data_IF_688018602340
#
_entry.id   IF_688018602340
#
_cell.length_a   1.000
_cell.length_b   1.000
_cell.length_c   1.000
_cell.angle_alpha   90.00
_cell.angle_beta   90.00
_cell.angle_gamma   90.00
#
_symmetry.space_group_name_H-M   'P 1'
#
loop_
_entity.id
_entity.type
_entity.pdbx_description
1 polymer ?
#
# COMPACT_ATOMS: atom_id res chain seq x y z
N UNK A 1 24.13 33.84 11.78
CA UNK A 1 23.58 32.94 11.90
C UNK A 1 22.38 32.63 12.17
N UNK A 2 21.33 32.63 11.06
CA UNK A 2 20.19 32.75 11.77
C UNK A 2 19.38 31.41 11.75
N UNK A 3 18.62 30.72 12.43
CA UNK A 3 18.39 29.38 12.88
C UNK A 3 16.45 29.49 12.36
N UNK A 4 16.46 28.94 11.32
CA UNK A 4 15.23 28.43 10.71
C UNK A 4 15.06 27.41 11.22
N UNK A 5 13.64 28.13 12.36
CA UNK A 5 12.40 26.77 13.02
C UNK A 5 11.87 27.05 12.02
N UNK A 6 11.58 25.49 11.75
CA UNK A 6 10.26 25.14 11.04
C UNK A 6 9.14 24.95 11.69
N UNK A 7 8.35 25.47 11.36
CA UNK A 7 7.26 25.65 12.62
C UNK A 7 6.28 24.35 11.63
N UNK A 8 6.02 23.32 11.64
CA UNK A 8 5.21 22.18 11.10
C UNK A 8 3.68 22.38 11.70
N UNK A 9 3.39 23.05 10.01
CA UNK A 9 1.80 23.63 10.73
C UNK A 9 0.73 21.93 10.61
N UNK A 10 0.46 21.81 11.71
CA UNK A 10 -0.40 20.64 12.00
C UNK A 10 -2.10 21.17 11.66
N UNK A 11 -2.26 20.89 10.40
CA UNK A 11 -3.45 21.13 9.89
C UNK A 11 -4.11 19.49 10.68
N UNK A 12 -5.20 19.96 11.23
CA UNK A 12 -6.00 19.36 11.81
C UNK A 12 -5.89 17.70 12.44
N UNK A 13 -5.38 18.11 13.73
CA UNK A 13 -4.65 16.66 14.60
C UNK A 13 -6.37 15.83 13.94
N UNK A 14 -6.13 14.87 13.67
CA UNK A 14 -7.50 13.58 13.67
C UNK A 14 -7.36 12.76 14.91
N UNK A 15 -8.49 12.57 15.76
CA UNK A 15 -8.33 12.29 17.02
C UNK A 15 -7.48 10.56 16.46
N UNK A 16 -6.42 10.31 17.74
CA UNK A 16 -6.22 9.57 17.33
C UNK A 16 -6.88 8.17 17.65
N UNK A 17 -7.58 7.97 18.19
CA UNK A 17 -8.90 6.88 17.84
C UNK A 17 -9.37 6.88 16.29
N UNK A 18 -9.63 8.10 16.28
CA UNK A 18 -10.65 8.31 14.79
C UNK A 18 -9.55 7.31 13.37
N UNK A 19 -7.94 7.64 13.71
CA UNK A 19 -7.05 7.22 12.98
C UNK A 19 -7.07 5.45 13.17
N UNK A 20 -7.46 5.12 14.32
CA UNK A 20 -7.04 3.27 14.39
C UNK A 20 -8.83 2.65 13.96
N UNK A 21 -10.25 3.58 14.26
CA UNK A 21 -11.61 2.95 13.37
C UNK A 21 -11.19 2.68 12.13
N UNK A 22 -10.34 3.54 11.57
CA UNK A 22 -9.88 3.72 9.62
C UNK A 22 -8.94 2.10 9.40
N UNK A 23 -8.48 1.41 10.65
CA UNK A 23 -7.64 0.61 9.91
C UNK A 23 -8.16 -0.70 9.86
N UNK A 24 -8.08 -0.92 8.76
CA UNK A 24 -8.57 -2.15 7.61
C UNK A 24 -8.18 -3.61 8.41
N UNK A 25 -7.32 -3.64 9.30
CA UNK A 25 -7.08 -4.54 10.43
C UNK A 25 -7.63 -5.01 11.33
N UNK A 26 -7.92 -3.32 11.95
CA UNK A 26 -8.57 -3.52 12.93
C UNK A 26 -10.52 -3.88 12.98
N UNK A 27 -10.63 -3.14 11.40
CA UNK A 27 -12.25 -3.86 10.98
C UNK A 27 -12.28 -5.02 10.87
N UNK A 28 -11.34 -5.92 10.15
CA UNK A 28 -11.49 -7.01 9.33
C UNK A 28 -10.55 -8.09 9.81
N UNK A 29 -9.46 -8.29 10.62
CA UNK A 29 -8.57 -8.52 11.10
C UNK A 29 -7.23 -9.14 10.35
N UNK A 30 -6.16 -9.60 10.20
CA UNK A 30 -4.87 -9.72 9.47
C UNK A 30 -5.55 -10.84 8.72
N UNK A 31 -5.78 -12.00 9.12
CA UNK A 31 -5.71 -13.42 8.18
C UNK A 31 -7.10 -13.10 7.31
N UNK A 32 -8.17 -12.62 7.20
CA UNK A 32 -9.19 -12.37 6.41
C UNK A 32 -8.52 -11.04 5.25
N UNK A 33 -7.66 -10.09 5.27
CA UNK A 33 -7.13 -9.22 5.16
C UNK A 33 -5.94 -10.15 4.13
N UNK A 34 -5.09 -10.39 4.50
CA UNK A 34 -3.83 -11.36 3.81
C UNK A 34 -4.71 -12.50 3.38
N UNK A 35 -5.78 -13.28 3.08
CA UNK A 35 -6.12 -13.98 2.41
C UNK A 35 -7.25 -13.50 1.03
N UNK A 36 -7.79 -12.05 1.44
CA UNK A 36 -8.21 -11.11 0.52
C UNK A 36 -7.21 -10.94 -0.56
N UNK A 37 -6.16 -10.40 0.30
CA UNK A 37 -4.47 -9.47 -0.60
C UNK A 37 -4.04 -10.89 -1.99
N UNK A 38 -3.84 -11.64 -1.14
CA UNK A 38 -3.73 -13.35 -1.94
C UNK A 38 -4.82 -13.48 -3.16
N UNK A 39 -5.85 -13.34 -2.98
CA UNK A 39 -6.76 -13.98 -3.65
C UNK A 39 -6.45 -12.67 -4.75
N UNK A 40 -6.55 -11.15 -4.43
CA UNK A 40 -6.43 -10.67 -5.71
C UNK A 40 -5.21 -10.65 -6.52
N UNK A 41 -4.10 -10.74 -6.08
CA UNK A 41 -2.82 -11.06 -6.24
C UNK A 41 -3.24 -11.71 -7.22
N UNK A 42 -3.32 -13.51 -6.77
CA UNK A 42 -3.65 -14.33 -7.87
C UNK A 42 -4.57 -14.29 -9.38
N UNK A 43 -5.73 -13.53 -9.12
CA UNK A 43 -6.46 -12.87 -10.02
C UNK A 43 -5.60 -11.95 -11.27
N UNK A 44 -5.14 -10.94 -10.82
CA UNK A 44 -4.21 -10.20 -11.65
C UNK A 44 -3.16 -11.22 -12.28
N UNK A 45 -2.71 -12.18 -11.44
CA UNK A 45 -1.30 -12.85 -12.00
C UNK A 45 -1.50 -14.50 -12.76
N UNK A 46 -3.00 -14.52 -12.50
CA UNK A 46 -3.44 -15.45 -13.73
C UNK A 46 -3.48 -14.90 -14.88
N UNK A 47 -3.77 -13.73 -15.67
CA UNK A 47 -3.62 -13.31 -16.82
C UNK A 47 -2.49 -12.64 -17.20
N UNK A 48 -1.16 -12.92 -16.72
CA UNK A 48 -0.22 -11.81 -17.21
C UNK A 48 1.35 -12.86 -17.92
N UNK A 49 2.05 -12.58 -18.74
CA UNK A 49 3.34 -13.53 -19.04
C UNK A 49 4.01 -13.33 -18.37
N UNK A 50 4.55 -12.41 -17.76
CA UNK A 50 5.73 -11.99 -16.24
C UNK A 50 5.29 -11.05 -15.33
N UNK A 51 5.47 -11.02 -14.10
CA UNK A 51 6.01 -9.97 -13.90
C UNK A 51 7.75 -9.47 -13.87
N UNK A 52 7.32 -8.17 -14.12
CA UNK A 52 9.08 -7.34 -14.20
C UNK A 52 10.02 -7.62 -13.30
N UNK A 53 10.68 -8.33 -12.83
CA UNK A 53 12.17 -8.33 -12.09
C UNK A 53 13.34 -8.65 -12.33
N UNK A 54 14.34 -7.97 -12.35
CA UNK A 54 15.83 -8.20 -13.31
C UNK A 54 16.07 -9.15 -12.34
N UNK A 55 16.61 -10.08 -11.74
CA UNK A 55 17.33 -11.05 -10.83
C UNK A 55 17.11 -11.91 -10.56
N UNK A 56 17.61 -13.59 -11.20
CA UNK A 56 16.83 -14.81 -10.70
C UNK A 56 16.97 -15.30 -9.23
N UNK A 57 17.87 -14.17 -8.17
CA UNK A 57 18.07 -14.46 -6.86
C UNK A 57 17.59 -13.88 -6.42
N UNK A 58 16.14 -12.85 -7.24
CA UNK A 58 15.53 -11.97 -6.25
C UNK A 58 14.23 -12.69 -5.05
N UNK A 59 13.40 -11.80 -4.25
CA UNK A 59 12.78 -12.87 -3.47
C UNK A 59 11.05 -12.61 -4.57
N UNK A 60 10.62 -13.89 -4.61
CA UNK A 60 9.18 -14.06 -5.13
C UNK A 60 8.51 -12.97 -5.82
N UNK A 61 8.35 -12.74 -7.05
CA UNK A 61 7.63 -11.46 -7.45
C UNK A 61 6.17 -11.31 -7.01
N UNK A 62 5.31 -12.19 -7.10
CA UNK A 62 4.40 -12.65 -6.82
C UNK A 62 3.95 -12.61 -5.45
N UNK A 63 4.73 -13.30 -4.48
CA UNK A 63 4.85 -12.58 -2.86
C UNK A 63 5.14 -10.53 -2.69
N UNK A 64 6.45 -10.08 -3.32
CA UNK A 64 6.31 -9.15 -3.05
C UNK A 64 5.23 -8.40 -3.29
N UNK A 65 4.64 -8.97 -4.66
CA UNK A 65 2.98 -8.02 -5.29
C UNK A 65 2.21 -8.12 -3.95
N UNK A 66 2.05 -9.43 -3.87
CA UNK A 66 1.33 -9.40 -2.15
C UNK A 66 1.19 -8.89 -0.82
N UNK A 67 2.60 -8.55 -0.68
CA UNK A 67 3.27 -7.77 0.49
C UNK A 67 2.72 -6.20 0.22
N UNK A 68 3.12 -5.42 -0.71
CA UNK A 68 2.88 -3.95 -1.14
C UNK A 68 1.71 -3.89 -1.19
N UNK A 69 0.48 -4.70 -1.52
CA UNK A 69 -1.04 -4.65 -1.78
C UNK A 69 -1.51 -4.66 -0.86
N UNK A 70 -0.66 -5.58 0.59
CA UNK A 70 -1.35 -5.76 1.86
C UNK A 70 -0.83 -4.62 2.45
N UNK A 71 0.68 -3.71 2.23
CA UNK A 71 0.63 -2.78 3.26
C UNK A 71 0.29 -1.47 2.67
N UNK A 72 -0.15 -1.20 1.33
CA UNK A 72 -0.84 -0.31 0.81
C UNK A 72 -2.11 -0.16 1.70
N UNK A 73 -3.37 -1.33 1.51
CA UNK A 73 -4.25 -1.74 1.63
C UNK A 73 -4.14 -1.11 3.32
N UNK A 74 -3.36 -1.33 4.22
CA UNK A 74 -3.05 -0.80 6.00
C UNK A 74 -2.38 0.04 5.95
N UNK A 75 -2.24 0.88 4.84
CA UNK A 75 -1.42 2.05 4.98
C UNK A 75 -0.10 2.59 5.53
N UNK A 76 0.96 1.17 5.46
CA UNK A 76 2.05 1.16 5.37
C UNK A 76 2.66 1.68 3.58
N UNK A 77 3.02 3.00 3.16
CA UNK A 77 3.16 3.58 2.22
C UNK A 77 4.53 3.49 1.58
N UNK A 78 5.61 4.03 2.77
CA UNK A 78 6.80 4.29 2.28
C UNK A 78 7.83 2.88 2.22
N UNK A 79 9.14 2.77 1.47
CA UNK A 79 9.65 1.49 1.40
C UNK A 79 10.54 1.68 2.65
N UNK A 80 11.27 2.44 3.17
CA UNK A 80 11.81 2.52 3.96
C UNK A 80 10.94 1.81 5.94
N UNK A 81 9.57 2.16 5.90
CA UNK A 81 8.47 2.03 7.12
C UNK A 81 8.49 0.42 6.20
N UNK A 82 7.87 -0.26 5.26
CA UNK A 82 7.75 -1.35 4.71
C UNK A 82 9.25 -2.45 5.08
N UNK A 83 10.35 -2.05 5.04
CA UNK A 83 11.62 -2.83 5.45
C UNK A 83 11.78 -2.79 6.93
N UNK A 84 11.25 -1.71 7.96
CA UNK A 84 11.57 -1.53 8.60
C UNK A 84 10.49 -2.21 9.38
N UNK A 85 9.06 -2.55 8.80
CA UNK A 85 8.23 -3.40 9.63
C UNK A 85 8.46 -4.92 9.17
N UNK A 86 9.17 -5.51 8.30
CA UNK A 86 9.68 -6.31 7.85
C UNK A 86 10.49 -7.19 8.56
N UNK A 87 11.67 -6.21 9.26
CA UNK A 87 12.83 -6.36 10.12
C UNK A 87 12.24 -6.55 11.14
N UNK A 88 11.20 -6.00 11.85
CA UNK A 88 10.02 -6.24 13.08
C UNK A 88 9.71 -7.38 13.43
N UNK A 89 9.19 -8.11 12.33
CA UNK A 89 8.52 -9.04 12.19
C UNK A 89 6.94 -8.47 12.64
N UNK A 90 6.41 -7.54 12.16
CA UNK A 90 5.19 -6.59 11.84
C UNK A 90 4.43 -6.94 11.19
N UNK A 91 4.32 -7.68 9.87
CA UNK A 91 3.98 -8.37 8.89
C UNK A 91 3.12 -9.59 8.64
N UNK A 92 2.48 -9.77 8.27
CA UNK A 92 1.62 -11.53 8.16
C UNK A 92 2.87 -12.66 7.37
N UNK A 93 3.44 -13.03 8.68
CA UNK A 93 4.73 -14.01 8.07
C UNK A 93 4.41 -14.75 6.42
N UNK A 94 2.96 -15.23 6.29
CA UNK A 94 3.07 -15.84 4.47
C UNK A 94 3.45 -14.74 3.41
N UNK A 95 3.08 -13.49 3.76
CA UNK A 95 3.40 -12.11 3.10
C UNK A 95 5.19 -11.84 2.73
N UNK A 96 5.64 -12.04 3.78
CA UNK A 96 6.96 -11.92 4.36
C UNK A 96 8.03 -12.87 2.90
N UNK A 97 8.87 -12.53 2.10
CA UNK A 97 9.74 -13.26 1.32
C UNK A 97 10.68 -14.15 2.26
N UNK A 98 11.21 -15.17 2.00
CA UNK A 98 12.35 -15.18 2.45
C UNK A 98 13.33 -14.73 2.07
N UNK A 99 13.66 -13.92 1.17
CA UNK A 99 14.70 -13.23 0.54
C UNK A 99 14.74 -11.97 1.54
N UNK A 100 15.27 -11.04 2.05
CA UNK A 100 15.66 -9.97 2.46
C UNK A 100 15.30 -9.16 1.14
N UNK A 101 14.41 -7.82 1.33
CA UNK A 101 14.24 -6.59 0.51
C UNK A 101 14.44 -5.42 1.27
N UNK A 102 15.36 -4.89 0.55
CA UNK A 102 15.25 -3.17 0.89
C UNK A 102 14.45 -2.42 0.45
N UNK A 103 14.78 -0.99 1.00
CA UNK A 103 13.66 0.13 0.15
C UNK A 103 14.02 0.31 -1.06
N UNK A 104 15.87 0.35 -1.28
CA UNK A 104 15.83 0.82 -2.33
C UNK A 104 15.01 0.00 -3.71
N UNK A 105 15.66 -1.59 -3.57
CA UNK A 105 15.07 -2.29 -4.17
C UNK A 105 13.45 -2.65 -4.10
N UNK A 106 12.69 -2.50 -3.54
CA UNK A 106 11.23 -1.88 -3.05
C UNK A 106 10.74 -1.00 -4.34
N UNK A 107 11.30 0.00 -4.14
CA UNK A 107 11.02 1.54 -4.89
C UNK A 107 11.41 1.24 -6.02
N UNK A 108 12.94 -0.06 -6.84
CA UNK A 108 12.41 -0.48 -8.04
C UNK A 108 11.82 -1.31 -8.83
N UNK A 109 11.06 -2.03 -7.82
CA UNK A 109 9.93 -2.86 -7.98
C UNK A 109 8.73 -2.00 -8.46
N UNK A 110 8.52 -1.38 -7.68
CA UNK A 110 7.56 -0.44 -7.61
C UNK A 110 7.45 0.72 -8.93
N UNK A 111 8.40 0.72 -9.58
CA UNK A 111 8.39 1.47 -10.73
C UNK A 111 7.94 0.58 -11.91
N UNK A 112 8.82 -0.47 -11.92
CA UNK A 112 8.41 -1.65 -12.74
C UNK A 112 6.93 -2.00 -12.82
N UNK A 113 6.19 -2.23 -11.92
CA UNK A 113 5.49 -2.87 -11.92
C UNK A 113 4.31 -2.11 -11.15
N UNK A 114 4.30 -0.49 -11.65
CA UNK A 114 3.15 0.34 -11.29
C UNK A 114 1.46 -0.38 -11.56
N UNK A 115 1.85 -0.71 -12.77
CA UNK A 115 0.19 -1.07 -13.26
C UNK A 115 -0.49 -2.22 -12.61
N UNK A 116 0.41 -3.72 -11.99
CA UNK A 116 0.36 -4.66 -11.26
C UNK A 116 -0.16 -4.24 -9.54
N UNK A 117 0.46 -3.55 -9.22
CA UNK A 117 0.16 -3.02 -8.09
C UNK A 117 -1.65 -2.10 -7.81
N UNK A 118 -1.47 -1.11 -8.70
CA UNK A 118 -2.79 -0.54 -8.88
C UNK A 118 -3.89 -1.42 -9.03
N UNK A 119 -3.75 -2.70 -10.28
CA UNK A 119 -4.62 -3.77 -10.08
C UNK A 119 -4.57 -4.69 -9.28
N UNK A 120 -4.03 -4.78 -8.40
CA UNK A 120 -4.27 -5.71 -6.81
C UNK A 120 -4.90 -5.30 -6.25
N UNK A 121 -3.79 -3.80 -5.59
CA UNK A 121 -4.95 -3.30 -5.11
C UNK A 121 -6.26 -2.68 -5.31
N UNK A 122 -7.02 -2.27 -6.24
CA UNK A 122 -7.98 -2.28 -6.75
C UNK A 122 -8.72 -3.46 -6.73
N UNK A 123 -8.56 -4.69 -7.11
CA UNK A 123 -9.11 -6.19 -6.82
C UNK A 123 -9.42 -6.22 -4.78
N UNK A 124 -8.28 -5.56 -4.39
CA UNK A 124 -8.65 -5.83 -2.83
C UNK A 124 -9.85 -4.73 -2.54
N UNK A 125 -9.46 -3.53 -2.62
CA UNK A 125 -10.84 -2.72 -2.46
C UNK A 125 -11.42 -2.80 -3.04
N UNK A 126 -12.19 -3.41 -4.01
CA UNK A 126 -13.63 -3.52 -4.58
C UNK A 126 -13.86 -5.02 -3.64
N UNK A 127 -13.07 -5.66 -2.85
CA UNK A 127 -13.28 -7.06 -1.97
C UNK A 127 -13.98 -7.02 -0.62
N UNK A 128 -13.64 -5.24 0.15
CA UNK A 128 -13.88 -4.54 1.04
C UNK A 128 -15.27 -4.55 0.78
N UNK A 129 -16.07 -4.77 2.03
CA UNK A 129 -17.27 -4.46 2.30
C UNK A 129 -17.56 -3.17 3.13
N UNK A 130 -16.16 -2.35 3.26
CA UNK A 130 -16.36 -1.27 3.46
C UNK A 130 -15.15 -0.40 3.42
N UNK A 131 -14.75 0.28 2.08
CA UNK A 131 -13.54 1.13 1.26
C UNK A 131 -13.81 2.28 2.13
N UNK A 132 -14.89 2.54 2.42
CA UNK A 132 -14.75 4.10 2.70
C UNK A 132 -13.92 4.75 3.96
N UNK A 133 -13.57 3.94 4.81
CA UNK A 133 -12.22 4.67 5.44
C UNK A 133 -11.03 4.77 4.83
N UNK A 134 -10.67 3.71 3.61
CA UNK A 134 -9.55 4.10 3.05
C UNK A 134 -9.61 5.05 2.10
N UNK A 135 -10.71 4.99 1.35
CA UNK A 135 -11.03 6.66 0.60
C UNK A 135 -11.09 7.68 1.04
N UNK A 136 -11.02 7.82 2.40
CA UNK A 136 -11.09 9.42 3.34
C UNK A 136 -9.31 9.44 3.91
N UNK A 137 -8.73 8.68 3.55
CA UNK A 137 -7.19 8.59 4.22
C UNK A 137 -6.47 8.57 2.82
N UNK A 138 -6.96 8.39 1.45
CA UNK A 138 -6.21 8.54 0.19
C UNK A 138 -6.71 10.24 -0.71
N UNK A 139 -8.07 10.13 -0.46
CA UNK A 139 -8.55 11.33 -1.23
C UNK A 139 -9.34 12.23 -0.14
N UNK A 140 -8.58 13.11 0.48
CA UNK A 140 -8.77 14.06 1.57
C UNK A 140 -9.52 15.31 1.06
N UNK A 141 -10.99 15.15 0.69
CA UNK A 141 -11.24 16.35 0.30
C UNK A 141 -12.77 16.32 -0.34
N UNK A 142 -13.27 17.31 -0.94
CA UNK A 142 -14.60 17.62 -0.94
C UNK A 142 -15.09 16.95 -2.32
N UNK A 143 -14.23 16.25 -3.45
CA UNK A 143 -14.16 15.66 -4.27
C UNK A 143 -14.31 14.28 -4.22
N UNK A 144 -14.20 13.54 -3.20
CA UNK A 144 -14.38 12.49 -2.99
C UNK A 144 -15.72 11.54 -3.57
N UNK A 145 -16.81 12.62 -3.70
CA UNK A 145 -18.02 11.87 -3.99
C UNK A 145 -18.19 10.39 -4.88
N UNK A 146 -16.80 10.15 -5.32
CA UNK A 146 -17.20 8.86 -6.85
C UNK A 146 -17.91 8.07 -5.83
N UNK A 147 -18.55 6.83 -6.20
CA UNK A 147 -19.02 5.68 -5.79
C UNK A 147 -17.64 4.60 -5.95
N UNK A 148 -17.46 4.60 -3.86
CA UNK A 148 -16.55 3.21 -4.32
C UNK A 148 -16.36 2.28 -4.51
N UNK A 149 -18.12 1.73 -4.92
CA UNK A 149 -18.53 0.38 -4.73
C UNK A 149 -18.37 -0.24 -6.52
N UNK A 150 -17.99 1.26 -7.44
CA UNK A 150 -17.69 0.81 -8.25
C UNK A 150 -15.99 0.60 -9.16
N UNK A 151 -15.65 -0.46 -9.71
CA UNK A 151 -14.77 -1.09 -9.94
C UNK A 151 -14.34 0.00 -10.56
N UNK A 152 -14.06 1.28 -11.48
CA UNK A 152 -13.58 2.71 -11.73
C UNK A 152 -13.15 3.38 -10.48
N UNK A 153 -13.95 3.95 -9.11
CA UNK A 153 -13.79 4.12 -8.14
C UNK A 153 -12.54 3.20 -7.56
N UNK A 154 -12.36 2.23 -7.52
CA UNK A 154 -11.41 1.14 -6.63
C UNK A 154 -10.12 1.31 -7.30
N UNK A 155 -10.28 1.52 -8.75
CA UNK A 155 -8.96 1.55 -9.49
C UNK A 155 -8.19 3.28 -9.19
N UNK A 156 -9.30 4.08 -9.26
CA UNK A 156 -8.66 5.62 -8.90
C UNK A 156 -8.31 5.58 -7.42
N UNK A 157 -8.79 4.79 -6.41
CA UNK A 157 -7.81 5.09 -5.34
C UNK A 157 -6.82 4.25 -5.17
N UNK A 158 -6.31 2.93 -6.16
CA UNK A 158 -5.72 2.56 -6.17
C UNK A 158 -4.35 2.72 -6.97
N UNK A 159 -4.37 3.32 -7.86
CA UNK A 159 -3.63 4.76 -8.56
C UNK A 159 -3.28 5.67 -7.46
N UNK A 160 -4.20 6.55 -6.95
CA UNK A 160 -3.71 7.97 -5.32
C UNK A 160 -3.10 6.89 -4.27
N UNK A 161 -3.58 5.45 -4.17
CA UNK A 161 -2.23 4.92 -2.85
C UNK A 161 -0.62 4.70 -3.61
N UNK A 162 -0.90 4.08 -4.93
CA UNK A 162 0.59 4.17 -5.78
C UNK A 162 1.23 5.52 -5.51
N UNK A 163 0.78 6.24 -5.64
CA UNK A 163 1.36 7.65 -5.98
C UNK A 163 1.77 8.43 -4.63
N UNK A 164 0.90 8.09 -3.61
CA UNK A 164 1.27 8.80 -2.24
C UNK A 164 2.53 7.86 -2.07
N UNK A 165 2.23 6.97 -1.99
CA UNK A 165 3.94 5.77 -2.06
C UNK A 165 5.25 6.44 -2.61
N UNK A 166 5.29 6.77 -4.06
CA UNK A 166 6.18 7.52 -4.77
C UNK A 166 6.16 9.06 -3.82
N UNK A 167 5.36 9.72 -3.24
CA UNK A 167 5.47 10.71 -2.76
C UNK A 167 6.43 10.41 -1.87
N UNK A 168 6.15 9.38 -0.50
CA UNK A 168 6.54 9.40 0.46
C UNK A 168 7.83 9.03 0.55
N UNK A 169 8.48 8.27 -0.64
CA UNK A 169 9.41 7.81 -1.02
C UNK A 169 10.50 9.05 -1.34
N UNK A 170 10.32 9.60 -1.95
CA UNK A 170 10.86 11.27 -2.74
C UNK A 170 11.18 12.31 -1.34
N UNK A 171 10.32 12.56 -0.52
CA UNK A 171 10.36 13.26 1.03
C UNK A 171 11.43 12.57 1.95
N UNK A 172 11.71 11.02 1.80
CA UNK A 172 12.89 10.73 2.26
C UNK A 172 14.30 10.59 1.78
N UNK A 173 14.38 11.29 0.54
CA UNK A 173 15.72 11.19 0.17
C UNK A 173 16.19 12.81 -0.09
N UNK A 174 15.22 13.92 0.29
CA UNK A 174 15.80 15.08 0.81
C UNK A 174 16.49 15.56 2.00
#
# INVERSE_FOLDING_TARGET
>A
MKTTVWKTRHSGAADPAESLLSDPRALHGDRWLERKTWQAVRWVTAGIPQLHASNADGPPLVQVLALLTFCYATGLYASEDIEYALRRGRLPRTLVPRQSVTASWLQAFRRANRPWIEQALAHLLAAMPDAAPFRDWVLPGPDAQSDPVSHAGCMELARRAVELATLFDMALND
#
